data_IF_792165230037
#
_entry.id   IF_792165230037
#
_cell.length_a   1.000
_cell.length_b   1.000
_cell.length_c   1.000
_cell.angle_alpha   90.00
_cell.angle_beta   90.00
_cell.angle_gamma   90.00
#
_symmetry.space_group_name_H-M   'P 1'
#
loop_
_entity.id
_entity.type
_entity.pdbx_description
1 polymer ?
#
# COMPACT_ATOMS: atom_id res chain seq x y z
N UNK A 1 63.45 -55.12 -9.72
CA UNK A 1 62.01 -53.95 -9.03
C UNK A 1 62.49 -52.60 -10.24
N UNK A 2 60.88 -52.76 -11.15
CA UNK A 2 60.94 -51.78 -11.74
C UNK A 2 60.06 -50.63 -11.30
N UNK A 3 60.24 -49.64 -11.40
CA UNK A 3 59.70 -48.15 -11.25
C UNK A 3 59.72 -47.37 -13.06
N UNK A 4 57.65 -47.99 -13.05
CA UNK A 4 57.40 -47.15 -13.94
C UNK A 4 57.31 -45.93 -14.19
N UNK A 5 58.21 -45.17 -14.94
CA UNK A 5 57.99 -43.80 -15.32
C UNK A 5 56.50 -43.58 -15.70
N UNK A 6 56.03 -42.59 -14.78
CA UNK A 6 54.67 -41.74 -15.24
C UNK A 6 55.42 -40.91 -16.55
N UNK A 7 55.30 -41.63 -17.81
CA UNK A 7 54.90 -40.70 -19.14
C UNK A 7 54.13 -40.10 -19.01
N UNK A 8 54.30 -38.85 -18.46
CA UNK A 8 53.51 -37.29 -18.85
C UNK A 8 53.52 -37.06 -20.51
N UNK A 9 52.56 -37.60 -20.95
CA UNK A 9 51.98 -37.51 -22.35
C UNK A 9 51.65 -36.62 -22.31
N UNK A 10 51.83 -35.34 -22.62
CA UNK A 10 51.81 -33.79 -23.05
C UNK A 10 50.81 -34.31 -24.36
N UNK A 11 49.23 -33.89 -24.37
CA UNK A 11 48.67 -33.88 -25.64
C UNK A 11 48.83 -32.91 -26.17
N UNK A 12 49.35 -33.34 -27.97
CA UNK A 12 50.07 -31.50 -28.73
C UNK A 12 48.69 -31.13 -28.43
N UNK A 13 48.03 -30.22 -27.85
CA UNK A 13 46.96 -29.44 -28.05
C UNK A 13 46.97 -29.16 -29.41
N UNK A 14 46.39 -28.97 -30.59
CA UNK A 14 45.84 -28.33 -31.82
C UNK A 14 46.07 -27.28 -31.66
N UNK A 15 46.88 -25.92 -32.40
CA UNK A 15 46.89 -24.62 -32.23
C UNK A 15 45.33 -23.86 -31.56
N UNK A 16 44.55 -24.54 -32.46
CA UNK A 16 43.25 -24.50 -32.18
C UNK A 16 42.33 -24.46 -31.15
N UNK A 17 42.96 -25.22 -30.05
CA UNK A 17 42.41 -25.68 -28.72
C UNK A 17 43.64 -24.71 -27.77
N UNK A 18 44.76 -24.06 -28.11
CA UNK A 18 45.08 -23.92 -27.38
C UNK A 18 44.44 -22.15 -27.41
N UNK A 19 44.44 -21.58 -28.28
CA UNK A 19 43.73 -20.47 -28.88
C UNK A 19 42.33 -20.29 -28.35
N UNK A 20 41.67 -21.59 -28.37
CA UNK A 20 40.19 -21.58 -27.13
C UNK A 20 40.16 -21.31 -26.24
N UNK A 21 41.66 -22.15 -24.93
CA UNK A 21 41.73 -21.81 -23.97
C UNK A 21 41.88 -20.61 -23.45
N UNK A 22 42.78 -20.29 -23.92
CA UNK A 22 42.90 -18.75 -23.78
C UNK A 22 42.20 -17.66 -23.59
N UNK A 23 41.17 -17.64 -25.07
CA UNK A 23 39.96 -17.17 -25.12
C UNK A 23 38.80 -17.12 -24.20
N UNK A 24 38.61 -18.50 -23.56
CA UNK A 24 37.96 -18.93 -22.63
C UNK A 24 38.20 -18.41 -21.01
N UNK A 25 39.46 -18.07 -20.99
CA UNK A 25 40.67 -17.62 -19.57
C UNK A 25 40.04 -16.12 -19.50
N UNK A 26 40.10 -15.01 -20.47
CA UNK A 26 39.55 -13.83 -21.20
C UNK A 26 38.44 -13.51 -20.98
N UNK A 27 37.39 -14.58 -21.08
CA UNK A 27 35.74 -14.04 -21.11
C UNK A 27 35.63 -14.29 -19.85
N UNK A 28 36.07 -15.62 -19.14
CA UNK A 28 35.16 -16.07 -17.85
C UNK A 28 35.10 -15.13 -16.85
N UNK A 29 36.00 -14.36 -16.46
CA UNK A 29 36.11 -13.13 -15.68
C UNK A 29 34.91 -12.45 -15.62
N UNK A 30 34.36 -11.87 -16.79
CA UNK A 30 33.36 -11.08 -17.99
C UNK A 30 32.14 -11.77 -17.37
N UNK A 31 32.25 -12.81 -17.62
CA UNK A 31 30.64 -13.90 -17.53
C UNK A 31 30.67 -13.54 -16.00
N UNK A 32 31.21 -14.51 -15.10
CA UNK A 32 31.18 -14.62 -13.89
C UNK A 32 30.83 -13.06 -12.99
N UNK A 33 31.17 -12.00 -13.86
CA UNK A 33 31.27 -10.66 -12.91
C UNK A 33 29.64 -10.70 -13.21
N UNK A 34 29.42 -10.67 -14.91
CA UNK A 34 28.04 -10.26 -15.03
C UNK A 34 26.83 -10.75 -14.29
N UNK A 35 27.23 -12.16 -14.31
CA UNK A 35 25.92 -12.99 -13.73
C UNK A 35 26.48 -12.77 -12.36
N UNK A 36 27.03 -12.35 -11.68
CA UNK A 36 27.24 -11.80 -10.13
C UNK A 36 26.02 -10.54 -9.81
N UNK A 37 26.91 -9.22 -10.74
CA UNK A 37 26.27 -8.11 -10.81
C UNK A 37 24.71 -7.89 -11.24
N UNK A 38 23.86 -9.09 -11.94
CA UNK A 38 22.77 -9.39 -12.29
C UNK A 38 22.10 -10.06 -11.01
N UNK A 39 22.85 -10.88 -10.68
CA UNK A 39 22.27 -11.46 -8.82
C UNK A 39 21.56 -10.30 -7.98
N UNK A 40 23.02 -9.58 -7.67
CA UNK A 40 22.85 -8.05 -6.84
C UNK A 40 21.95 -7.27 -7.24
N UNK A 41 21.73 -6.88 -8.29
CA UNK A 41 21.01 -6.09 -8.93
C UNK A 41 19.27 -6.13 -8.74
N UNK A 42 18.86 -7.79 -8.87
CA UNK A 42 17.70 -8.56 -8.74
C UNK A 42 17.02 -8.00 -7.26
N UNK A 43 18.22 -8.71 -6.30
CA UNK A 43 17.71 -8.71 -5.06
C UNK A 43 17.85 -7.05 -4.17
N UNK A 44 18.54 -6.32 -4.96
CA UNK A 44 18.47 -5.02 -4.42
C UNK A 44 16.76 -4.36 -4.72
N UNK A 45 16.56 -4.73 -6.12
CA UNK A 45 15.04 -4.24 -6.78
C UNK A 45 13.99 -4.72 -5.96
N UNK A 46 14.14 -6.24 -5.35
CA UNK A 46 13.26 -7.16 -4.67
C UNK A 46 13.06 -6.16 -3.36
N UNK A 47 14.58 -5.91 -2.71
CA UNK A 47 14.44 -5.16 -1.19
C UNK A 47 13.75 -4.03 -1.48
N UNK A 48 14.16 -2.98 -2.66
CA UNK A 48 13.43 -1.77 -2.63
C UNK A 48 12.00 -1.47 -2.52
N UNK A 49 11.17 -2.32 -3.32
CA UNK A 49 9.85 -2.79 -4.04
C UNK A 49 9.32 -3.52 -2.55
N UNK A 50 10.06 -4.12 -1.80
CA UNK A 50 9.62 -4.31 -0.91
C UNK A 50 9.09 -3.38 0.49
N UNK A 51 10.17 -2.27 0.77
CA UNK A 51 10.62 -1.03 1.18
C UNK A 51 9.41 -0.24 0.94
N UNK A 52 9.36 -0.06 -0.12
CA UNK A 52 8.11 1.01 -1.16
C UNK A 52 6.85 0.56 -0.58
N UNK A 53 6.64 -0.71 -0.66
CA UNK A 53 4.96 -1.26 -0.19
C UNK A 53 4.93 -1.15 0.90
N UNK A 54 6.38 -1.29 1.95
CA UNK A 54 5.88 -1.42 3.81
C UNK A 54 5.36 0.32 4.04
N UNK A 55 6.16 1.12 3.39
CA UNK A 55 6.35 2.66 3.43
C UNK A 55 4.66 3.28 2.89
N UNK A 56 4.18 2.72 1.88
CA UNK A 56 2.82 2.58 1.07
C UNK A 56 1.93 2.42 2.35
N UNK A 57 1.99 0.86 2.67
CA UNK A 57 1.37 0.77 3.84
C UNK A 57 0.79 1.62 4.83
N UNK A 58 2.05 1.65 5.60
CA UNK A 58 2.25 2.18 6.43
C UNK A 58 1.89 3.81 6.62
N UNK A 59 1.84 4.54 5.38
CA UNK A 59 1.28 6.04 5.28
C UNK A 59 -0.15 5.56 4.98
N UNK A 60 -0.44 4.72 4.49
CA UNK A 60 -2.45 4.34 4.20
C UNK A 60 -2.81 4.33 5.53
N UNK A 61 -2.11 3.20 6.63
CA UNK A 61 -2.83 3.32 7.90
C UNK A 61 -2.71 4.16 8.92
N UNK A 62 -0.95 5.00 8.78
CA UNK A 62 -1.52 6.45 9.84
C UNK A 62 -2.56 7.48 9.28
N UNK A 63 -3.08 7.31 7.55
CA UNK A 63 -4.22 8.26 7.38
C UNK A 63 -5.33 7.96 7.87
N UNK A 64 -6.07 6.30 7.82
CA UNK A 64 -6.84 5.83 7.97
C UNK A 64 -6.98 6.00 9.27
N UNK A 65 -6.32 5.74 10.43
CA UNK A 65 -5.69 6.21 12.10
C UNK A 65 -6.56 7.52 11.89
N UNK A 66 -6.16 8.49 11.59
CA UNK A 66 -6.57 10.07 11.73
C UNK A 66 -7.84 10.33 11.13
N UNK A 67 -8.46 9.29 9.87
CA UNK A 67 -9.76 9.51 9.47
C UNK A 67 -10.52 9.21 10.88
N UNK A 68 -10.37 7.89 11.33
CA UNK A 68 -10.77 6.88 12.44
C UNK A 68 -10.90 7.88 13.48
N UNK A 69 -9.68 8.54 14.04
CA UNK A 69 -9.72 9.39 15.15
C UNK A 69 -10.75 11.00 14.99
N UNK A 70 -10.67 10.99 13.59
CA UNK A 70 -11.58 12.72 13.30
C UNK A 70 -13.25 12.25 13.48
N UNK A 71 -13.29 10.91 13.11
CA UNK A 71 -14.58 10.72 13.19
C UNK A 71 -14.98 9.98 14.67
N UNK A 72 -14.31 9.89 15.74
CA UNK A 72 -14.71 9.44 16.95
C UNK A 72 -14.48 10.97 17.50
N UNK A 73 -13.94 11.74 17.36
CA UNK A 73 -13.84 13.37 17.41
C UNK A 73 -15.28 13.98 17.34
N UNK A 74 -15.30 13.60 16.24
CA UNK A 74 -17.03 14.39 15.95
C UNK A 74 -17.88 13.15 16.61
N UNK A 75 -17.93 11.85 16.46
CA UNK A 75 -19.38 11.59 17.16
C UNK A 75 -19.17 11.56 18.78
N UNK A 76 -17.72 12.11 19.44
CA UNK A 76 -17.96 12.73 20.60
C UNK A 76 -18.48 13.99 20.98
N UNK A 77 -18.19 14.73 19.78
CA UNK A 77 -18.80 16.32 19.86
C UNK A 77 -20.28 16.06 19.24
N UNK A 78 -21.19 15.23 18.86
CA UNK A 78 -22.37 14.89 18.26
C UNK A 78 -22.98 14.01 19.90
N UNK A 79 -22.03 13.45 20.51
CA UNK A 79 -23.04 13.04 21.81
C UNK A 79 -22.63 13.87 22.94
N UNK A 80 -22.04 14.78 22.58
CA UNK A 80 -21.97 15.85 24.23
C UNK A 80 -23.00 16.99 23.95
N UNK A 81 -23.67 17.04 22.64
CA UNK A 81 -24.50 17.91 22.70
C UNK A 81 -25.81 18.10 22.85
N UNK A 82 -26.25 18.87 23.55
CA UNK A 82 -26.99 19.27 24.70
C UNK A 82 -28.51 18.26 24.37
N UNK A 83 -29.24 18.81 22.94
CA UNK A 83 -30.45 17.95 22.74
C UNK A 83 -29.91 16.52 22.16
N UNK A 84 -28.93 15.94 22.07
CA UNK A 84 -28.41 14.32 21.88
C UNK A 84 -28.88 14.27 23.27
N UNK A 85 -28.26 14.87 24.61
CA UNK A 85 -28.37 14.25 25.67
C UNK A 85 -29.69 14.32 26.11
N UNK A 86 -30.68 15.10 25.79
CA UNK A 86 -31.92 15.20 26.29
C UNK A 86 -32.70 15.17 25.58
N UNK A 87 -32.48 14.18 24.65
CA UNK A 87 -33.13 13.03 23.43
C UNK A 87 -34.53 14.17 22.94
N UNK A 88 -34.01 15.55 22.52
CA UNK A 88 -34.58 16.10 21.49
C UNK A 88 -34.89 15.87 20.37
N UNK A 89 -35.49 14.53 19.81
CA UNK A 89 -35.34 14.03 18.35
C UNK A 89 -35.48 15.26 17.25
N UNK A 90 -36.40 15.91 17.22
CA UNK A 90 -36.84 17.14 16.71
C UNK A 90 -35.96 17.97 16.41
N UNK A 91 -34.85 18.55 17.46
CA UNK A 91 -33.95 19.45 17.22
C UNK A 91 -33.21 18.67 17.11
N UNK A 92 -32.75 17.58 16.45
CA UNK A 92 -31.33 16.66 16.54
C UNK A 92 -31.35 16.63 14.89
N UNK A 93 -32.70 16.17 14.69
CA UNK A 93 -33.06 16.25 12.78
C UNK A 93 -32.69 17.39 12.33
N UNK A 94 -33.18 18.51 12.84
CA UNK A 94 -32.57 20.21 12.68
C UNK A 94 -31.18 20.33 12.14
N UNK A 95 -30.25 19.64 13.34
CA UNK A 95 -29.35 19.95 13.35
C UNK A 95 -28.29 19.28 12.24
N UNK A 96 -28.51 17.89 12.18
CA UNK A 96 -28.18 17.34 11.36
C UNK A 96 -27.99 17.40 9.96
N UNK A 97 -29.68 18.02 9.77
CA UNK A 97 -29.82 18.92 8.24
C UNK A 97 -29.11 20.10 8.13
N UNK A 98 -28.46 20.76 9.41
CA UNK A 98 -27.76 21.73 8.96
C UNK A 98 -26.24 21.31 9.18
N UNK A 99 -25.67 20.33 9.81
CA UNK A 99 -24.11 20.39 9.72
C UNK A 99 -23.99 19.58 8.55
N UNK A 100 -24.99 18.32 8.31
CA UNK A 100 -24.77 17.96 6.50
C UNK A 100 -24.28 18.03 5.80
N UNK A 101 -24.21 19.11 5.23
CA UNK A 101 -23.40 20.11 4.18
C UNK A 101 -22.05 20.02 4.89
N UNK A 102 -21.58 20.34 6.11
CA UNK A 102 -20.09 20.34 6.21
C UNK A 102 -19.63 19.16 6.27
N UNK A 103 -20.13 17.72 6.21
CA UNK A 103 -19.69 16.79 6.58
C UNK A 103 -19.96 15.40 4.91
N UNK A 104 -19.67 16.30 3.44
CA UNK A 104 -19.87 15.77 2.72
C UNK A 104 -19.33 13.86 2.83
N UNK A 105 -18.09 13.74 3.67
CA UNK A 105 -17.64 12.54 3.42
C UNK A 105 -18.22 11.32 4.23
N UNK A 106 -19.45 11.61 4.72
CA UNK A 106 -20.06 10.72 5.56
C UNK A 106 -21.53 10.15 4.45
N UNK A 107 -21.88 8.59 4.16
CA UNK A 107 -22.86 9.01 3.44
C UNK A 107 -23.71 8.83 4.46
N UNK A 108 -24.51 8.36 5.42
CA UNK A 108 -25.49 9.01 6.79
C UNK A 108 -24.41 8.81 7.93
N UNK A 109 -25.46 9.48 8.88
CA UNK A 109 -25.39 10.24 10.24
C UNK A 109 -27.05 9.84 10.97
N UNK A 110 -26.24 8.77 11.90
CA UNK A 110 -27.92 8.01 12.42
C UNK A 110 -28.11 8.19 13.72
N UNK A 111 -29.01 8.30 14.21
CA UNK A 111 -28.91 8.29 16.03
C UNK A 111 -30.00 7.37 15.84
N UNK A 112 -29.73 6.54 17.37
CA UNK A 112 -30.24 5.26 17.63
C UNK A 112 -29.61 5.27 19.36
N UNK A 113 -31.06 5.31 19.31
CA UNK A 113 -31.74 5.01 20.91
C UNK A 113 -31.59 3.77 21.70
N UNK A 114 -31.61 3.23 23.04
CA UNK A 114 -30.59 2.33 23.94
C UNK A 114 -31.89 1.37 22.80
N UNK A 115 -32.77 0.89 23.49
CA UNK A 115 -33.84 -0.04 22.00
C UNK A 115 -33.53 -0.16 20.78
N UNK A 116 -31.95 0.65 19.83
CA UNK A 116 -31.77 -0.10 18.72
C UNK A 116 -33.11 0.36 17.94
N UNK A 117 -34.01 1.59 18.29
CA UNK A 117 -34.66 2.34 17.40
C UNK A 117 -33.93 3.56 16.65
N UNK A 118 -33.73 3.84 15.18
CA UNK A 118 -33.30 4.94 14.59
C UNK A 118 -34.30 6.58 15.28
N UNK A 119 -33.90 7.28 15.49
CA UNK A 119 -34.53 8.10 15.90
C UNK A 119 -34.81 9.55 15.21
N UNK A 120 -33.40 9.69 14.62
CA UNK A 120 -32.87 10.91 13.56
C UNK A 120 -32.23 9.90 12.80
N UNK A 121 -31.92 10.58 11.21
CA UNK A 121 -31.08 10.52 10.76
C UNK A 121 -30.52 11.26 9.54
N UNK A 122 -29.97 11.43 8.83
CA UNK A 122 -29.28 12.20 7.52
C UNK A 122 -28.72 11.42 7.04
N UNK A 123 -29.61 11.53 5.50
CA UNK A 123 -28.70 10.66 4.22
C UNK A 123 -28.22 12.26 3.51
N UNK A 124 -26.96 11.91 3.11
CA UNK A 124 -26.29 12.77 1.90
C UNK A 124 -26.62 12.01 0.62
N UNK A 125 -27.66 12.89 -0.05
CA UNK A 125 -28.23 12.90 -1.00
C UNK A 125 -26.98 13.55 -2.37
N UNK A 126 -25.51 12.59 -2.28
CA UNK A 126 -24.66 12.78 -3.46
C UNK A 126 -25.22 13.10 -4.81
N UNK A 127 -26.32 14.19 -5.17
CA UNK A 127 -26.49 14.35 -6.34
C UNK A 127 -28.04 15.26 -6.22
N UNK A 128 -28.04 16.47 -5.03
CA UNK A 128 -29.77 17.62 -5.70
C UNK A 128 -28.42 18.56 -5.90
N UNK A 129 -28.14 18.31 -7.36
CA UNK A 129 -28.16 19.93 -8.17
C UNK A 129 -29.29 20.87 -7.96
N UNK A 130 -29.33 22.10 -7.26
CA UNK A 130 -29.62 22.85 -7.07
C UNK A 130 -29.75 23.96 -8.73
N UNK A 131 -30.74 23.01 -10.10
CA UNK A 131 -30.54 23.28 -10.87
C UNK A 131 -32.53 24.27 -11.34
N UNK A 132 -32.45 25.84 -10.40
CA UNK A 132 -33.38 25.75 -11.28
C UNK A 132 -33.96 25.77 -12.81
N UNK A 133 -34.88 25.29 -12.68
CA UNK A 133 -35.32 25.14 -14.13
C UNK A 133 -36.62 25.99 -14.23
N UNK A 134 -36.53 27.19 -14.39
CA UNK A 134 -37.60 28.13 -15.51
C UNK A 134 -38.29 27.63 -16.02
N UNK A 135 -39.32 27.43 -16.19
CA UNK A 135 -40.27 26.85 -17.45
C UNK A 135 -41.53 27.19 -17.35
#
# INVERSE_FOLDING_TARGET
>A
MKIDKFDGQKPKMSLKARLIMLLTWMILPFIIFSVYKAYDINKKLERDAQVESLNLAKSISQSIDDYIGATGDLLISISNHNDVRTQNYAAINEWFKDIGPDYPYYVNIIFVDAQGDIKAFVRQTKGAKRGTVNV
#
